data_IF_507047561608
#
_entry.id   IF_507047561608
#
_cell.length_a   1.000
_cell.length_b   1.000
_cell.length_c   1.000
_cell.angle_alpha   90.00
_cell.angle_beta   90.00
_cell.angle_gamma   90.00
#
_symmetry.space_group_name_H-M   'P 1'
#
loop_
_entity.id
_entity.type
_entity.pdbx_description
1 polymer ?
#
# COMPACT_ATOMS: atom_id res chain seq x y z
N UNK A 1 -22.30 23.53 -7.96
CA UNK A 1 -21.01 22.45 -8.32
C UNK A 1 -21.76 21.09 -7.47
N UNK A 2 -22.93 20.56 -6.89
CA UNK A 2 -22.95 19.91 -6.41
C UNK A 2 -24.12 18.51 -7.07
N UNK A 3 -24.55 18.82 -8.42
CA UNK A 3 -25.21 17.65 -9.03
C UNK A 3 -24.89 17.03 -9.96
N UNK A 4 -23.63 16.08 -9.17
CA UNK A 4 -23.16 15.12 -10.45
C UNK A 4 -23.91 13.75 -10.21
N UNK A 5 -25.05 13.11 -11.54
CA UNK A 5 -25.65 12.43 -10.69
C UNK A 5 -24.48 11.33 -10.55
N UNK A 6 -23.23 10.92 -11.26
CA UNK A 6 -22.39 10.20 -10.95
C UNK A 6 -21.92 9.85 -9.20
N UNK A 7 -22.14 10.67 -8.27
CA UNK A 7 -22.12 9.97 -6.46
C UNK A 7 -22.78 9.13 -6.36
N UNK A 8 -24.17 8.39 -6.37
CA UNK A 8 -24.77 7.29 -5.79
C UNK A 8 -24.37 6.42 -6.53
N UNK A 9 -23.51 6.28 -7.65
CA UNK A 9 -22.81 4.89 -8.32
C UNK A 9 -21.35 4.97 -7.26
N UNK A 10 -20.86 6.23 -7.28
CA UNK A 10 -19.82 6.00 -6.69
C UNK A 10 -19.59 4.89 -5.41
N UNK A 11 -20.50 5.69 -4.49
CA UNK A 11 -20.79 5.11 -3.08
C UNK A 11 -21.02 3.72 -3.45
N UNK A 12 -21.87 3.29 -4.12
CA UNK A 12 -22.51 1.80 -4.67
C UNK A 12 -21.35 0.90 -4.68
N UNK A 13 -20.56 1.78 -5.60
CA UNK A 13 -19.11 0.75 -6.24
C UNK A 13 -18.50 0.32 -5.15
N UNK A 14 -18.28 1.66 -3.77
CA UNK A 14 -17.80 1.11 -2.65
C UNK A 14 -17.72 0.70 -1.99
N UNK A 15 -19.08 0.63 -1.43
CA UNK A 15 -19.46 -0.50 -0.74
C UNK A 15 -19.40 -1.76 -1.46
N UNK A 16 -20.07 -1.90 -2.62
CA UNK A 16 -19.92 -3.39 -3.31
C UNK A 16 -18.36 -3.99 -3.18
N UNK A 17 -17.31 -3.23 -3.34
CA UNK A 17 -16.16 -3.78 -3.37
C UNK A 17 -15.64 -3.38 -1.92
N UNK A 18 -16.02 -2.84 -0.89
CA UNK A 18 -15.73 -3.37 0.91
C UNK A 18 -16.55 -4.60 1.38
N UNK A 19 -18.09 -4.94 0.48
CA UNK A 19 -18.36 -5.95 0.88
C UNK A 19 -17.94 -7.40 0.26
N UNK A 20 -17.60 -7.37 -0.89
CA UNK A 20 -16.81 -8.10 -1.37
C UNK A 20 -15.62 -8.27 -0.77
N UNK A 21 -14.34 -7.54 -0.74
CA UNK A 21 -13.11 -8.15 -0.06
C UNK A 21 -13.40 -8.70 1.30
N UNK A 22 -14.56 -7.67 2.26
CA UNK A 22 -14.66 -8.28 3.31
C UNK A 22 -14.79 -10.17 3.59
N UNK A 23 -15.50 -10.22 2.60
CA UNK A 23 -16.03 -11.83 2.20
C UNK A 23 -15.35 -12.68 1.79
N UNK A 24 -14.12 -12.23 1.11
CA UNK A 24 -12.76 -12.81 0.34
C UNK A 24 -12.05 -12.43 1.70
N UNK A 25 -11.96 -11.56 2.89
CA UNK A 25 -10.88 -11.54 3.90
C UNK A 25 -11.15 -12.61 5.03
N UNK A 26 -13.01 -12.72 4.94
CA UNK A 26 -13.20 -13.82 6.10
C UNK A 26 -12.79 -15.06 5.32
N UNK A 27 -13.08 -15.83 4.08
CA UNK A 27 -12.53 -16.66 3.53
C UNK A 27 -11.18 -17.19 3.49
N UNK A 28 -10.34 -15.80 3.52
CA UNK A 28 -8.41 -16.12 3.37
C UNK A 28 -8.57 -16.65 5.09
N UNK A 29 -9.09 -15.47 5.91
CA UNK A 29 -8.63 -15.78 7.25
C UNK A 29 -9.08 -17.14 7.62
N UNK A 30 -10.22 -18.11 7.62
CA UNK A 30 -10.53 -19.39 7.74
C UNK A 30 -9.85 -20.32 7.31
N UNK A 31 -8.74 -20.28 5.90
CA UNK A 31 -7.84 -20.82 5.47
C UNK A 31 -6.61 -20.81 6.30
N UNK A 32 -6.52 -19.23 6.20
CA UNK A 32 -4.99 -19.00 7.15
C UNK A 32 -5.10 -19.67 9.00
N UNK A 33 -6.59 -19.67 9.57
CA UNK A 33 -6.54 -20.74 11.24
C UNK A 33 -6.78 -22.04 10.57
N UNK A 34 -7.15 -22.07 9.60
CA UNK A 34 -7.07 -24.26 9.34
C UNK A 34 -5.16 -24.21 8.87
N UNK A 35 -4.54 -23.62 7.98
CA UNK A 35 -3.28 -23.76 8.01
C UNK A 35 -2.08 -23.78 9.23
N UNK A 36 -2.88 -23.00 10.15
CA UNK A 36 -1.74 -22.84 11.59
C UNK A 36 -2.33 -23.29 12.94
N UNK A 37 -3.13 -24.56 12.37
CA UNK A 37 -4.09 -25.50 13.13
C UNK A 37 -4.55 -24.57 14.71
N UNK A 38 -6.03 -23.80 14.09
CA UNK A 38 -6.20 -22.71 15.21
C UNK A 38 -7.64 -23.23 15.38
N UNK A 39 -7.78 -23.66 16.33
CA UNK A 39 -9.68 -23.42 16.36
C UNK A 39 -10.07 -22.81 16.51
N UNK A 40 -10.80 -22.34 15.81
CA UNK A 40 -11.44 -21.05 15.85
C UNK A 40 -12.31 -20.75 16.63
N UNK A 41 -13.19 -21.53 17.11
CA UNK A 41 -14.43 -21.97 18.53
C UNK A 41 -13.83 -21.40 20.15
N UNK A 42 -12.01 -22.11 19.85
CA UNK A 42 -11.62 -21.58 21.03
C UNK A 42 -10.49 -20.18 21.23
N UNK A 43 -10.69 -19.76 20.17
CA UNK A 43 -9.73 -18.64 20.12
C UNK A 43 -10.41 -17.27 20.00
N UNK A 44 -11.05 -16.71 21.08
CA UNK A 44 -11.81 -15.25 21.09
C UNK A 44 -11.20 -13.79 20.46
N UNK A 45 -10.11 -14.02 19.61
CA UNK A 45 -9.37 -12.82 18.99
C UNK A 45 -9.96 -13.28 17.28
N UNK A 46 -9.60 -14.56 17.09
CA UNK A 46 -10.39 -15.02 15.67
C UNK A 46 -11.52 -15.11 16.17
N UNK A 47 -12.51 -15.66 16.45
CA UNK A 47 -13.86 -15.08 16.60
C UNK A 47 -14.13 -13.76 16.38
N UNK A 48 -13.48 -12.69 17.42
CA UNK A 48 -13.88 -11.48 16.70
C UNK A 48 -13.37 -10.83 15.51
N UNK A 49 -12.40 -10.99 15.05
CA UNK A 49 -11.73 -10.60 14.48
C UNK A 49 -13.16 -11.59 13.25
N UNK A 50 -13.34 -12.46 12.33
CA UNK A 50 -14.24 -13.50 11.65
C UNK A 50 -16.05 -12.48 11.81
N UNK A 51 -16.21 -12.14 13.16
CA UNK A 51 -17.09 -11.70 13.20
C UNK A 51 -17.39 -9.83 12.83
N UNK A 52 -16.38 -9.60 13.39
CA UNK A 52 -16.13 -7.88 12.56
C UNK A 52 -16.19 -7.72 10.82
N UNK A 53 -15.43 -8.93 10.30
CA UNK A 53 -15.22 -8.80 8.58
C UNK A 53 -16.88 -8.55 8.26
N UNK A 54 -17.39 -10.09 8.84
CA UNK A 54 -18.57 -10.35 8.65
C UNK A 54 -19.78 -9.56 8.87
N UNK A 55 -19.49 -9.03 10.36
CA UNK A 55 -20.50 -6.97 10.17
C UNK A 55 -20.04 -6.87 9.09
N UNK A 56 -19.32 -6.16 9.34
CA UNK A 56 -18.85 -5.48 7.73
C UNK A 56 -18.92 -5.79 6.88
N UNK A 57 -18.98 -6.67 5.87
CA UNK A 57 -19.79 -7.41 4.63
C UNK A 57 -21.23 -6.97 4.76
N UNK A 58 -21.95 -7.33 5.78
CA UNK A 58 -23.46 -7.18 5.85
C UNK A 58 -23.91 -5.42 6.07
N UNK A 59 -23.05 -4.77 6.71
CA UNK A 59 -23.31 -3.26 7.06
C UNK A 59 -23.11 -2.93 5.32
N UNK A 60 -21.90 -3.25 4.80
CA UNK A 60 -21.66 -2.58 3.31
C UNK A 60 -23.05 -2.68 2.89
N UNK A 61 -22.80 -4.11 2.55
CA UNK A 61 -24.10 -4.65 1.85
C UNK A 61 -25.61 -3.98 1.97
N UNK A 62 -26.00 -4.02 3.13
CA UNK A 62 -27.29 -3.10 3.84
C UNK A 62 -27.16 -1.87 3.41
N UNK A 63 -26.28 -1.22 3.36
CA UNK A 63 -25.62 0.72 2.50
C UNK A 63 -25.69 0.49 1.47
N UNK A 64 -25.74 -0.75 0.52
CA UNK A 64 -26.25 -0.85 -1.03
C UNK A 64 -27.81 -0.82 -1.16
N UNK A 65 -27.90 -1.65 0.21
CA UNK A 65 -29.78 -2.02 -0.17
C UNK A 65 -30.24 -0.55 -0.38
N UNK A 66 -29.91 0.25 1.10
CA UNK A 66 -30.31 1.16 1.24
C UNK A 66 -30.14 2.65 0.72
N UNK A 67 -29.02 2.64 -0.22
CA UNK A 67 -28.88 3.79 -1.40
C UNK A 67 -29.66 3.48 -2.75
N UNK A 68 -30.51 2.52 -2.46
CA UNK A 68 -31.56 2.86 -3.62
C UNK A 68 -32.65 3.35 -3.57
N UNK A 69 -32.74 3.71 -2.13
CA UNK A 69 -34.04 4.29 -1.55
C UNK A 69 -33.89 6.16 -1.34
N UNK A 70 -34.90 6.64 -2.02
CA UNK A 70 -35.45 8.00 -1.79
C UNK A 70 -34.60 9.04 -0.62
N UNK A 71 -35.62 8.26 0.53
CA UNK A 71 -34.98 8.61 1.37
C UNK A 71 -33.70 8.52 2.13
N UNK A 72 -32.90 7.74 1.89
CA UNK A 72 -31.40 7.45 2.47
C UNK A 72 -30.80 8.10 1.28
N UNK A 73 -31.47 8.34 -0.35
CA UNK A 73 -30.12 9.73 -0.94
C UNK A 73 -30.57 11.07 -0.40
N UNK A 74 -31.79 11.12 -0.03
CA UNK A 74 -32.01 12.53 0.47
C UNK A 74 -31.61 12.27 1.94
N UNK A 75 -30.85 11.95 2.52
CA UNK A 75 -30.48 11.68 3.87
C UNK A 75 -28.97 12.24 3.90
N UNK A 76 -28.17 11.16 2.57
CA UNK A 76 -27.07 11.24 2.54
C UNK A 76 -26.88 12.57 2.05
N UNK A 77 -27.49 13.08 0.98
CA UNK A 77 -27.08 14.36 0.37
C UNK A 77 -26.93 15.43 1.19
N UNK A 78 -27.80 15.64 2.18
CA UNK A 78 -27.82 16.73 3.27
C UNK A 78 -26.90 16.14 3.91
N UNK A 79 -26.22 15.09 4.79
CA UNK A 79 -25.04 14.56 5.62
C UNK A 79 -23.61 15.31 4.58
N UNK A 80 -23.90 14.97 3.41
CA UNK A 80 -22.25 15.41 2.65
C UNK A 80 -22.45 16.90 2.75
N UNK A 81 -23.87 17.67 2.35
CA UNK A 81 -23.97 18.91 2.23
C UNK A 81 -23.89 19.56 4.02
N UNK A 82 -24.02 19.04 5.05
CA UNK A 82 -23.49 19.71 5.88
C UNK A 82 -22.25 19.33 6.54
N UNK A 83 -21.74 18.18 6.32
CA UNK A 83 -20.06 17.93 6.59
C UNK A 83 -19.16 18.84 5.95
N UNK A 84 -19.73 19.01 4.36
CA UNK A 84 -18.59 19.93 3.77
C UNK A 84 -19.41 21.35 3.89
N UNK A 85 -20.37 21.69 4.45
CA UNK A 85 -20.53 22.87 4.53
C UNK A 85 -20.01 23.44 5.84
N UNK A 86 -19.75 22.99 6.53
CA UNK A 86 -19.06 23.43 7.87
C UNK A 86 -17.67 23.54 8.04
N UNK A 87 -17.10 23.49 6.41
CA UNK A 87 -15.76 24.22 6.69
C UNK A 87 -14.84 22.93 7.41
N UNK A 88 -14.56 21.74 6.32
CA UNK A 88 -13.52 21.04 7.33
C UNK A 88 -12.37 21.53 7.14
N UNK A 89 -10.85 22.42 8.00
CA UNK A 89 -9.91 22.86 7.73
C UNK A 89 -9.25 22.09 6.57
N UNK A 90 -8.86 22.26 5.57
CA UNK A 90 -7.70 21.87 4.70
C UNK A 90 -6.50 20.97 5.43
N UNK A 91 -6.06 21.48 6.35
CA UNK A 91 -4.75 20.83 7.14
C UNK A 91 -5.67 19.81 7.64
N UNK A 92 -6.65 19.06 8.12
CA UNK A 92 -7.29 17.76 8.46
C UNK A 92 -7.13 16.54 7.46
N UNK A 93 -7.07 17.13 6.45
CA UNK A 93 -6.91 16.10 5.42
C UNK A 93 -5.24 15.77 5.39
N UNK A 94 -4.32 16.64 5.67
CA UNK A 94 -2.58 16.12 5.92
C UNK A 94 -2.35 15.45 6.47
N UNK A 95 -2.75 14.74 8.13
CA UNK A 95 -2.72 13.66 8.80
C UNK A 95 -3.78 12.77 8.29
N UNK A 96 -5.17 12.66 7.50
CA UNK A 96 -5.51 11.71 6.82
C UNK A 96 -4.83 11.36 5.88
N UNK A 97 -4.13 11.77 5.06
CA UNK A 97 -3.59 11.30 4.00
C UNK A 97 -2.06 10.44 4.34
N UNK A 98 -1.15 11.29 5.48
CA UNK A 98 0.29 10.62 5.85
C UNK A 98 -0.22 9.70 6.79
N UNK A 99 -1.37 9.41 7.57
CA UNK A 99 -2.15 8.36 7.89
C UNK A 99 -2.17 7.14 7.20
N UNK A 100 -2.65 7.56 6.21
CA UNK A 100 -2.53 6.27 4.68
C UNK A 100 -1.67 6.08 4.18
N UNK A 101 -1.17 6.62 3.85
CA UNK A 101 0.78 6.19 3.10
C UNK A 101 1.68 5.61 3.72
N UNK A 102 1.35 6.00 5.32
CA UNK A 102 2.62 5.27 6.36
C UNK A 102 1.63 3.89 6.73
N UNK A 103 0.76 4.26 7.33
CA UNK A 103 0.05 3.17 7.99
C UNK A 103 0.38 1.63 7.59
N UNK A 104 0.13 1.38 6.36
CA UNK A 104 -0.04 0.34 5.09
C UNK A 104 1.05 -0.34 5.78
N UNK A 105 2.63 0.38 5.54
CA UNK A 105 3.68 -0.37 5.45
C UNK A 105 3.71 -0.56 7.27
N UNK A 106 4.06 -0.20 8.09
CA UNK A 106 4.22 -0.09 9.16
C UNK A 106 3.04 -1.68 9.67
N UNK A 107 1.85 -1.54 8.98
CA UNK A 107 0.80 -2.78 9.36
C UNK A 107 1.56 -4.16 8.72
N UNK A 108 1.97 -3.82 7.96
CA UNK A 108 2.57 -5.08 7.17
C UNK A 108 3.91 -5.27 8.19
N UNK A 109 4.63 -4.50 8.51
CA UNK A 109 6.13 -5.05 9.71
C UNK A 109 5.04 -5.74 11.09
N UNK A 110 4.28 -5.17 11.19
CA UNK A 110 3.39 -5.86 12.53
C UNK A 110 3.62 -7.36 12.69
N UNK A 111 3.53 -7.82 13.61
CA UNK A 111 3.40 -9.22 14.14
C UNK A 111 1.71 -9.45 13.19
N UNK A 112 1.02 -8.99 13.68
CA UNK A 112 -0.55 -9.25 12.69
C UNK A 112 -0.16 -9.42 11.33
N UNK A 113 0.55 -8.26 11.08
CA UNK A 113 0.76 -7.77 9.75
C UNK A 113 1.59 -9.11 8.55
N UNK A 114 2.92 -9.14 9.13
CA UNK A 114 3.53 -10.66 9.47
C UNK A 114 2.32 -11.55 9.36
N UNK A 115 1.47 -12.02 10.24
CA UNK A 115 0.94 -13.41 10.36
C UNK A 115 -0.28 -13.09 8.63
N UNK A 116 -0.86 -12.29 8.47
CA UNK A 116 -1.56 -11.66 7.16
C UNK A 116 -1.15 -11.78 5.69
N UNK A 117 0.72 -12.11 5.93
CA UNK A 117 1.37 -12.15 4.83
C UNK A 117 0.39 -13.30 3.92
N UNK A 118 -0.12 -14.42 3.80
CA UNK A 118 -0.23 -15.07 3.83
C UNK A 118 -1.96 -14.74 3.18
N UNK A 119 -2.69 -13.73 3.65
CA UNK A 119 -4.11 -13.96 3.28
C UNK A 119 -3.65 -12.48 2.75
N UNK A 120 -4.70 -12.75 1.45
CA UNK A 120 -4.32 -11.49 0.44
C UNK A 120 -5.42 -10.70 0.53
N UNK A 121 -6.74 -11.27 0.67
CA UNK A 121 -7.75 -10.38 0.88
C UNK A 121 -7.63 -9.53 2.40
N UNK A 122 -7.42 -10.51 2.81
CA UNK A 122 -7.65 -9.58 4.37
C UNK A 122 -6.19 -8.20 4.09
N UNK A 123 -5.00 -8.29 3.77
CA UNK A 123 -4.43 -6.97 3.16
C UNK A 123 -4.94 -6.64 2.07
N UNK A 124 -5.45 -6.71 1.22
CA UNK A 124 -5.98 -5.73 0.40
C UNK A 124 -7.36 -5.01 0.55
N UNK A 125 -7.97 -5.79 2.04
CA UNK A 125 -8.87 -5.05 2.58
C UNK A 125 -8.94 -3.78 3.39
N UNK A 126 -7.38 -4.06 3.96
CA UNK A 126 -6.71 -3.12 4.88
C UNK A 126 -6.23 -2.01 3.67
N UNK A 127 -5.54 -2.45 2.67
CA UNK A 127 -5.22 -1.19 1.85
C UNK A 127 -6.22 -0.47 1.59
N UNK A 128 -7.38 -1.02 1.17
CA UNK A 128 -8.36 -0.66 0.24
C UNK A 128 -9.01 0.53 1.53
N UNK A 129 -9.29 0.62 2.87
CA UNK A 129 -9.62 1.33 3.84
C UNK A 129 -8.16 2.78 3.66
N UNK A 130 -7.37 2.33 3.84
CA UNK A 130 -6.75 3.13 3.90
C UNK A 130 -6.22 4.27 2.49
N UNK A 131 -6.52 3.85 1.63
CA UNK A 131 -6.92 4.22 0.10
C UNK A 131 -8.06 5.01 0.31
N UNK A 132 -8.98 4.45 0.62
CA UNK A 132 -9.96 5.94 1.00
C UNK A 132 -9.82 6.43 1.63
N UNK A 133 -9.16 6.16 2.86
CA UNK A 133 -8.98 7.39 4.03
C UNK A 133 -7.89 8.73 3.59
N UNK A 134 -6.91 7.88 2.73
CA UNK A 134 -6.10 9.13 2.07
C UNK A 134 -6.83 9.95 0.97
N UNK A 135 -7.76 9.39 -0.02
CA UNK A 135 -8.40 10.13 -0.74
C UNK A 135 -9.09 11.45 -0.44
N UNK A 136 -9.98 10.86 0.90
CA UNK A 136 -11.05 11.53 1.23
C UNK A 136 -9.87 12.63 1.83
N UNK A 137 -8.59 12.36 2.18
CA UNK A 137 -7.78 13.52 3.02
C UNK A 137 -7.36 14.24 2.41
N UNK A 138 -7.23 13.60 0.90
CA UNK A 138 -6.20 14.93 -0.40
C UNK A 138 -7.67 15.26 -0.84
N UNK A 139 -8.62 14.90 -0.73
CA UNK A 139 -9.49 15.67 -1.49
C UNK A 139 -10.35 17.11 -0.38
N UNK A 140 -9.84 16.52 0.80
CA UNK A 140 -10.58 17.65 1.90
C UNK A 140 -8.77 18.86 1.47
N UNK A 141 -7.88 18.48 1.76
CA UNK A 141 -6.69 19.19 1.51
C UNK A 141 -6.44 19.81 0.47
N UNK A 142 -7.22 19.20 -0.68
CA UNK A 142 -6.69 19.64 -2.23
C UNK A 142 -8.16 19.94 -3.05
N UNK A 143 -9.07 20.75 -2.74
CA UNK A 143 -10.46 20.97 -3.47
C UNK A 143 -10.56 20.46 -4.49
N UNK A 144 -9.37 21.09 -5.29
CA UNK A 144 -10.06 20.84 -6.85
C UNK A 144 -9.06 19.68 -7.28
N UNK A 145 -8.99 18.62 -6.89
CA UNK A 145 -9.04 17.23 -7.10
C UNK A 145 -10.25 16.42 -6.59
N UNK A 146 -10.89 15.60 -7.87
CA UNK A 146 -11.68 14.40 -7.79
C UNK A 146 -11.37 13.57 -7.15
N UNK A 147 -12.49 13.17 -5.88
CA UNK A 147 -12.00 11.81 -5.30
C UNK A 147 -11.83 10.77 -5.98
N UNK A 148 -12.32 10.84 -7.29
CA UNK A 148 -11.32 9.67 -8.27
C UNK A 148 -10.08 9.44 -8.20
N UNK A 149 -9.64 10.62 -8.56
CA UNK A 149 -8.26 11.31 -8.76
C UNK A 149 -7.61 11.13 -7.54
N UNK A 150 -8.05 12.10 -6.55
CA UNK A 150 -7.64 11.91 -5.32
C UNK A 150 -7.01 10.30 -4.78
N UNK A 151 -8.38 9.15 -5.23
CA UNK A 151 -8.08 7.67 -4.97
C UNK A 151 -7.19 7.21 -5.51
N UNK A 152 -6.98 7.40 -7.22
CA UNK A 152 -5.65 6.92 -7.88
C UNK A 152 -4.54 7.38 -7.32
N UNK A 153 -4.40 8.34 -7.21
CA UNK A 153 -3.43 8.92 -6.68
C UNK A 153 -2.71 8.23 -5.24
N UNK A 154 -3.60 8.53 -4.24
CA UNK A 154 -3.39 7.98 -2.60
C UNK A 154 -2.93 6.33 -2.71
N UNK A 155 -3.92 5.49 -3.84
CA UNK A 155 -3.07 4.30 -4.42
C UNK A 155 -2.10 3.88 -5.05
N UNK A 156 -1.28 4.92 -6.07
CA UNK A 156 -0.23 4.87 -6.07
C UNK A 156 1.13 4.61 -5.40
N UNK A 157 1.11 6.06 -4.80
CA UNK A 157 1.32 6.46 -3.74
C UNK A 157 1.70 5.71 -2.25
N UNK A 158 0.83 5.17 -1.65
CA UNK A 158 0.69 3.90 -0.93
C UNK A 158 1.51 2.81 -1.62
N UNK A 159 0.93 2.42 -2.54
CA UNK A 159 2.15 1.19 -3.21
C UNK A 159 3.51 1.12 -3.36
N UNK A 160 3.99 2.95 -3.71
CA UNK A 160 5.29 3.28 -4.16
C UNK A 160 5.90 3.03 -2.55
N UNK A 161 5.32 3.69 -1.50
CA UNK A 161 5.73 3.52 -0.24
C UNK A 161 5.99 2.20 0.42
N UNK A 162 4.96 1.47 0.13
CA UNK A 162 4.95 0.67 0.98
C UNK A 162 6.07 -1.05 -0.31
N UNK A 163 6.26 -0.43 -1.23
CA UNK A 163 6.91 -0.93 -2.24
C UNK A 163 8.76 -0.80 -1.73
N UNK A 164 9.01 0.37 -1.80
CA UNK A 164 9.91 1.44 -1.14
C UNK A 164 10.46 0.44 0.94
N UNK A 165 9.45 0.69 1.40
CA UNK A 165 9.26 0.13 2.97
C UNK A 165 9.93 -1.08 2.74
N UNK A 166 9.71 -2.06 2.08
CA UNK A 166 9.75 -3.82 1.75
C UNK A 166 11.37 -3.89 1.55
N UNK A 167 12.05 -2.83 0.87
CA UNK A 167 13.20 -3.16 0.57
C UNK A 167 14.36 -2.63 2.04
N UNK A 168 13.47 -1.54 2.46
CA UNK A 168 14.29 -1.20 4.01
C UNK A 168 15.51 -1.91 4.79
N UNK A 169 14.90 -3.22 4.91
CA UNK A 169 15.63 -4.27 5.89
C UNK A 169 16.56 -4.78 4.80
N UNK A 170 16.69 -4.28 3.42
CA UNK A 170 17.93 -5.12 2.91
C UNK A 170 19.05 -4.15 3.13
N UNK A 171 18.49 -2.68 3.12
CA UNK A 171 19.76 -1.49 2.99
C UNK A 171 20.76 -2.58 4.22
N UNK A 172 21.64 -3.07 4.12
CA UNK A 172 21.97 -3.15 5.15
C UNK A 172 24.41 -3.33 5.04
N UNK A 173 24.82 -3.01 6.00
CA UNK A 173 26.20 -3.05 5.42
C UNK A 173 26.92 -4.50 5.46
N UNK A 174 26.36 -5.51 6.01
CA UNK A 174 26.11 -6.45 6.50
C UNK A 174 26.34 -7.80 4.80
N UNK A 175 27.76 -8.04 4.73
CA UNK A 175 27.74 -8.70 3.40
C UNK A 175 27.22 -10.04 2.90
N UNK A 176 27.21 -10.73 4.38
CA UNK A 176 26.72 -12.05 3.72
C UNK A 176 25.15 -12.20 3.95
N UNK A 177 24.42 -10.66 3.44
CA UNK A 177 23.14 -10.83 3.33
C UNK A 177 22.95 -10.47 1.67
N UNK A 178 24.27 -10.77 0.77
CA UNK A 178 24.14 -10.75 -0.85
C UNK A 178 23.60 -11.72 -1.04
N UNK A 179 21.97 -11.45 -1.73
CA UNK A 179 22.17 -12.50 -2.50
C UNK A 179 22.53 -13.05 -4.20
N UNK A 180 22.96 -13.83 -4.66
CA UNK A 180 23.42 -14.39 -5.56
C UNK A 180 23.31 -13.53 -6.75
N UNK A 181 22.06 -12.87 -6.72
CA UNK A 181 21.88 -11.72 -7.98
C UNK A 181 22.21 -10.61 -7.96
N UNK A 182 22.42 -10.31 -6.73
CA UNK A 182 23.10 -9.10 -6.02
C UNK A 182 24.36 -8.79 -6.29
N UNK A 183 25.48 -9.96 -5.92
CA UNK A 183 26.46 -10.18 -5.59
C UNK A 183 26.76 -9.96 -7.55
N UNK A 184 26.57 -10.72 -8.37
CA UNK A 184 26.65 -10.37 -9.95
C UNK A 184 26.07 -9.32 -10.32
N UNK A 185 25.17 -8.03 -10.20
CA UNK A 185 24.91 -6.92 -10.66
C UNK A 185 26.10 -6.15 -10.03
N UNK A 186 26.60 -5.83 -8.62
CA UNK A 186 28.01 -5.58 -8.17
C UNK A 186 28.98 -5.04 -9.22
N UNK A 187 29.14 -6.69 -9.29
CA UNK A 187 30.26 -6.70 -9.88
C UNK A 187 30.18 -6.56 -11.19
N UNK A 188 29.42 -6.72 -12.30
CA UNK A 188 28.97 -6.29 -13.22
C UNK A 188 28.94 -4.92 -13.49
N UNK A 189 28.49 -3.91 -12.65
CA UNK A 189 28.64 -2.71 -12.37
C UNK A 189 30.00 -2.00 -12.58
N UNK A 190 30.55 -2.80 -11.44
CA UNK A 190 32.06 -2.22 -10.79
C UNK A 190 33.00 -2.62 -12.07
N UNK A 191 32.64 -3.56 -13.07
CA UNK A 191 33.85 -3.10 -14.33
C UNK A 191 33.72 -2.44 -15.17
N UNK A 192 32.34 -1.63 -15.39
CA UNK A 192 32.93 0.02 -15.91
C UNK A 192 33.94 1.05 -15.08
N UNK A 193 34.02 0.68 -14.15
CA UNK A 193 34.87 2.01 -13.25
C UNK A 193 36.04 0.69 -12.96
N UNK A 194 37.10 -0.16 -13.63
CA UNK A 194 37.73 -0.90 -13.55
C UNK A 194 38.65 -0.53 -12.75
N UNK A 195 39.48 0.42 -13.42
CA UNK A 195 40.32 0.86 -13.32
C UNK A 195 40.93 1.35 -11.88
N UNK A 196 39.44 2.28 -11.40
CA UNK A 196 39.82 2.90 -10.13
C UNK A 196 39.70 1.51 -8.74
N UNK A 197 38.43 0.38 -9.37
CA UNK A 197 38.68 -0.62 -8.13
C UNK A 197 39.17 -1.52 -8.23
N UNK A 198 40.01 -1.69 -9.81
CA UNK A 198 41.56 -3.00 -9.58
C UNK A 198 41.86 -2.69 -9.73
N UNK A 199 42.18 -1.17 -10.28
CA UNK A 199 43.81 -0.54 -10.76
C UNK A 199 44.11 -1.02 -12.62
N UNK A 200 43.28 -2.24 -13.06
CA UNK A 200 43.06 -2.18 -14.07
C UNK A 200 42.02 -2.50 -15.04
N UNK A 201 42.15 -2.31 -16.25
CA UNK A 201 41.03 -2.40 -16.76
C UNK A 201 40.83 -3.90 -17.03
N UNK A 202 39.48 -3.68 -17.24
CA UNK A 202 38.55 -5.39 -17.52
C UNK A 202 37.79 -5.26 -18.71
N UNK A 203 37.36 -6.31 -19.22
CA UNK A 203 36.39 -6.22 -19.90
C UNK A 203 34.85 -6.05 -19.83
N UNK A 204 34.23 -5.36 -20.31
CA UNK A 204 32.84 -4.73 -19.99
C UNK A 204 31.73 -6.19 -20.07
N UNK A 205 30.86 -5.90 -19.31
CA UNK A 205 29.81 -6.93 -19.31
C UNK A 205 29.37 -6.66 -20.45
N UNK A 206 28.82 -8.15 -21.57
CA UNK A 206 28.06 -7.78 -22.45
C UNK A 206 26.50 -8.16 -22.29
N UNK A 207 26.00 -8.98 -20.94
CA UNK A 207 24.79 -8.60 -20.38
C UNK A 207 24.17 -7.21 -19.63
N UNK A 208 22.80 -6.76 -20.36
CA UNK A 208 22.53 -5.71 -19.77
C UNK A 208 22.82 -4.47 -19.31
N UNK A 209 24.25 -4.12 -20.34
CA UNK A 209 24.83 -3.07 -19.60
C UNK A 209 24.39 -1.45 -19.40
N UNK A 210 23.03 -1.62 -19.84
CA UNK A 210 22.20 -0.19 -19.30
C UNK A 210 22.15 0.02 -17.59
N UNK A 211 21.45 -1.51 -17.49
CA UNK A 211 21.24 -1.58 -16.26
C UNK A 211 22.65 -1.49 -15.07
N UNK A 212 23.73 -2.11 -15.76
CA UNK A 212 24.65 -1.92 -15.13
C UNK A 212 25.43 -0.84 -14.88
N UNK A 213 25.41 0.25 -16.30
CA UNK A 213 25.81 1.65 -15.86
C UNK A 213 25.26 2.60 -14.82
N UNK A 214 24.05 2.55 -14.68
CA UNK A 214 22.65 2.65 -13.68
C UNK A 214 23.25 2.81 -12.04
N UNK A 215 24.00 1.42 -12.00
CA UNK A 215 24.61 1.02 -10.64
C UNK A 215 26.08 1.65 -10.03
N UNK A 216 26.47 2.11 -11.46
CA UNK A 216 28.12 2.87 -11.57
C UNK A 216 28.40 3.46 -10.00
N UNK A 217 27.05 5.07 -9.74
CA UNK A 217 27.36 6.07 -9.27
C UNK A 217 28.01 5.82 -7.74
N UNK A 218 27.50 5.08 -6.91
CA UNK A 218 28.38 4.91 -5.91
C UNK A 218 29.52 4.64 -5.52
N UNK A 219 30.38 4.00 -6.76
CA UNK A 219 31.60 3.43 -7.28
C UNK A 219 32.66 4.51 -7.24
N UNK A 220 32.30 6.75 -7.50
CA UNK A 220 32.48 7.05 -7.61
C UNK A 220 33.04 8.09 -6.08
N UNK A 221 32.00 7.42 -5.34
CA UNK A 221 32.45 7.86 -3.82
C UNK A 221 32.92 6.69 -3.36
N UNK A 222 33.34 5.52 -3.41
CA UNK A 222 33.66 4.73 -2.60
C UNK A 222 32.74 4.34 -1.40
N UNK A 223 31.58 4.45 -2.14
CA UNK A 223 30.37 4.38 -1.07
C UNK A 223 30.29 3.06 -0.28
N UNK A 224 29.80 3.13 1.18
CA UNK A 224 29.93 1.87 1.41
C UNK A 224 28.39 0.65 1.19
N UNK A 225 28.63 -0.41 1.50
CA UNK A 225 27.53 -1.67 1.07
C UNK A 225 26.11 -1.54 1.11
N UNK A 226 25.85 -0.16 2.40
CA UNK A 226 24.92 0.13 2.25
C UNK A 226 24.20 1.33 1.54
N UNK A 227 24.64 1.81 0.48
CA UNK A 227 24.55 2.89 0.01
C UNK A 227 24.50 2.54 -1.80
N UNK A 228 25.31 1.35 -2.06
CA UNK A 228 24.77 0.48 -3.07
C UNK A 228 23.22 -0.07 -3.27
N UNK A 229 23.03 -0.88 -1.75
CA UNK A 229 21.75 -1.49 -2.04
C UNK A 229 20.51 -0.18 -1.99
N UNK A 230 20.94 1.03 -1.48
CA UNK A 230 19.74 2.15 -1.03
C UNK A 230 20.05 2.71 -2.65
N UNK A 231 20.88 2.56 -3.46
CA UNK A 231 20.73 3.46 -4.67
C UNK A 231 19.89 2.64 -5.64
N UNK A 232 20.53 0.79 -5.80
CA UNK A 232 19.87 0.02 -6.32
C UNK A 232 18.27 0.07 -6.03
N UNK A 233 17.82 0.56 -5.40
CA UNK A 233 16.35 0.42 -4.75
C UNK A 233 15.79 1.62 -5.38
N UNK A 234 16.47 2.46 -5.74
CA UNK A 234 16.16 4.00 -6.08
C UNK A 234 16.56 3.97 -7.26
N UNK A 235 16.99 3.29 -8.00
CA UNK A 235 16.84 3.03 -9.58
C UNK A 235 16.22 1.96 -10.12
N UNK A 236 15.58 1.24 -9.43
CA UNK A 236 14.43 0.14 -9.83
C UNK A 236 12.93 0.60 -9.78
#
# INVERSE_FOLDING_TARGET
>A
MFSNPSRPVLLRSILLVTAALSLLAVWDLIGLAQRLGVDLRASLNWMGMLTALSALAVLALLGVAVSFSKAAQGLWSRFAVDVWSRGIPQWVGIPLLSIALVFYSLFTFSPIGALMNSALWARLLVFWFLTLLGAAGLSIWHVRVSFAGAWMVTALLQAVIHRLAMELPEITNYPFALGWSETTRFYLASLFVSKEVYGRQLALPIINPSLHMLLIPPYWFDAPLWFHRFWQIAVR
#
